data_IF_238345083738
#
_entry.id   IF_238345083738
#
_cell.length_a   1.000
_cell.length_b   1.000
_cell.length_c   1.000
_cell.angle_alpha   90.00
_cell.angle_beta   90.00
_cell.angle_gamma   90.00
#
_symmetry.space_group_name_H-M   'P 1'
#
loop_
_entity.id
_entity.type
_entity.pdbx_description
1 polymer ?
#
# COMPACT_ATOMS: atom_id res chain seq x y z
N UNK A 1 -0.18 -14.81 -13.32
CA UNK A 1 0.45 -15.62 -12.76
C UNK A 1 0.38 -15.20 -11.38
N UNK A 2 -0.18 -16.35 -10.64
CA UNK A 2 -0.81 -16.51 -9.08
C UNK A 2 0.42 -16.99 -8.47
N UNK A 3 0.92 -16.22 -8.11
CA UNK A 3 2.35 -16.45 -6.55
C UNK A 3 1.29 -17.22 -5.74
N UNK A 4 1.46 -18.25 -5.73
CA UNK A 4 0.85 -18.65 -4.34
C UNK A 4 0.61 -17.93 -2.66
N UNK A 5 0.12 -18.22 -2.27
CA UNK A 5 -0.13 -16.91 -1.03
C UNK A 5 1.58 -17.88 -0.10
N UNK A 6 1.30 -19.07 0.11
CA UNK A 6 2.35 -19.99 0.72
C UNK A 6 3.50 -19.40 -0.13
N UNK A 7 4.00 -19.62 -1.00
CA UNK A 7 5.15 -19.69 -1.74
C UNK A 7 5.60 -18.12 -1.48
N UNK A 8 4.64 -17.23 -1.61
CA UNK A 8 5.24 -15.99 -1.32
C UNK A 8 5.45 -15.80 0.26
N UNK A 9 4.90 -16.24 1.29
CA UNK A 9 5.17 -15.96 2.13
C UNK A 9 6.30 -17.16 3.14
N UNK A 10 6.43 -18.05 2.63
CA UNK A 10 7.57 -19.03 2.52
C UNK A 10 8.96 -18.96 2.10
N UNK A 11 8.96 -18.54 1.30
CA UNK A 11 10.14 -18.28 0.02
C UNK A 11 10.94 -16.72 -0.36
N UNK A 12 9.92 -16.27 -0.56
CA UNK A 12 9.87 -14.54 -1.38
C UNK A 12 10.30 -13.59 0.12
N UNK A 13 9.58 -13.65 0.94
CA UNK A 13 9.52 -12.96 1.86
C UNK A 13 10.13 -12.61 2.75
N UNK A 14 10.95 -13.70 3.31
CA UNK A 14 12.21 -14.22 3.99
C UNK A 14 13.25 -13.77 3.04
N UNK A 15 13.32 -13.94 1.72
CA UNK A 15 14.75 -13.71 1.14
C UNK A 15 14.77 -11.83 1.44
N UNK A 16 13.43 -11.47 0.75
CA UNK A 16 13.37 -9.88 0.83
C UNK A 16 13.80 -9.13 1.94
N UNK A 17 13.21 -9.56 3.36
CA UNK A 17 13.67 -9.44 4.30
C UNK A 17 15.23 -9.46 4.35
N UNK A 18 15.88 -10.47 4.20
CA UNK A 18 17.01 -10.16 4.44
C UNK A 18 18.08 -10.06 3.91
N UNK A 19 17.73 -10.13 2.13
CA UNK A 19 18.75 -8.97 0.90
C UNK A 19 18.43 -7.63 1.52
N UNK A 20 17.06 -7.10 2.14
CA UNK A 20 16.82 -5.73 2.20
C UNK A 20 17.58 -5.22 3.96
N UNK A 21 17.76 -5.98 4.68
CA UNK A 21 18.02 -5.59 6.18
C UNK A 21 19.89 -5.97 5.55
N UNK A 22 20.36 -6.76 5.06
CA UNK A 22 21.87 -6.62 5.17
C UNK A 22 22.32 -6.02 3.47
N UNK A 23 21.37 -5.51 2.91
CA UNK A 23 22.21 -5.03 1.47
C UNK A 23 21.77 -3.21 1.97
N UNK A 24 20.57 -2.97 2.87
CA UNK A 24 20.79 -1.58 3.34
C UNK A 24 21.49 -1.14 4.54
N UNK A 25 22.29 -2.41 5.46
CA UNK A 25 23.51 -1.89 6.48
C UNK A 25 24.98 -1.77 5.73
N UNK A 26 25.32 -2.54 4.32
CA UNK A 26 26.36 -2.41 3.54
C UNK A 26 26.07 -1.10 2.93
N UNK A 27 25.04 -1.09 2.10
CA UNK A 27 24.82 0.51 1.76
C UNK A 27 25.07 1.52 2.22
N UNK A 28 24.46 1.69 3.42
CA UNK A 28 25.02 2.87 4.19
C UNK A 28 26.28 3.13 4.39
N UNK A 29 26.72 2.04 5.39
CA UNK A 29 28.20 2.20 5.53
C UNK A 29 29.13 2.42 4.10
N UNK A 30 28.84 1.78 3.32
CA UNK A 30 29.63 2.35 1.80
C UNK A 30 29.44 3.83 1.35
N UNK A 31 28.06 4.29 1.34
CA UNK A 31 27.47 5.71 1.54
C UNK A 31 28.06 7.08 2.63
N UNK A 32 28.12 6.26 3.99
CA UNK A 32 29.08 7.14 4.90
C UNK A 32 30.68 7.37 4.15
N UNK A 33 30.75 6.39 4.10
CA UNK A 33 32.48 6.02 3.40
C UNK A 33 32.76 7.09 2.13
N UNK A 34 31.61 7.16 1.37
CA UNK A 34 31.79 7.75 0.11
C UNK A 34 31.82 9.42 0.46
N UNK A 35 30.45 9.80 1.10
CA UNK A 35 30.40 11.44 1.96
C UNK A 35 31.66 11.97 2.50
N UNK A 36 31.88 10.98 3.40
CA UNK A 36 33.25 11.17 4.08
C UNK A 36 34.26 11.56 3.51
N UNK A 37 34.80 10.52 2.16
CA UNK A 37 35.55 10.97 1.40
C UNK A 37 35.82 12.23 0.68
N UNK A 38 34.50 12.61 0.02
CA UNK A 38 34.20 13.99 -0.65
C UNK A 38 34.05 14.86 0.31
N UNK A 39 33.57 15.15 1.62
CA UNK A 39 33.62 16.02 2.46
C UNK A 39 35.54 16.58 2.41
N UNK A 40 36.07 15.70 2.52
CA UNK A 40 37.34 15.61 2.63
C UNK A 40 38.45 16.40 1.52
N UNK A 41 37.50 15.84 0.23
CA UNK A 41 38.46 16.23 -1.18
C UNK A 41 37.47 17.79 -1.97
N UNK A 42 36.52 18.33 -0.99
CA UNK A 42 35.69 19.72 -1.93
C UNK A 42 36.27 20.87 -1.65
N UNK A 43 36.21 21.64 -2.54
CA UNK A 43 36.45 22.99 -2.34
C UNK A 43 34.86 23.58 -1.97
N UNK A 44 35.16 24.45 -1.30
CA UNK A 44 34.10 25.50 -1.07
C UNK A 44 32.73 25.77 -1.94
N UNK A 45 33.21 26.10 -3.49
CA UNK A 45 32.98 26.04 -4.32
C UNK A 45 31.71 25.18 -5.29
N UNK A 46 32.51 24.00 -4.90
CA UNK A 46 31.73 23.17 -5.40
C UNK A 46 30.52 22.39 -4.92
N UNK A 47 30.23 22.91 -3.25
CA UNK A 47 29.43 22.18 -2.41
C UNK A 47 28.08 22.85 -2.71
N UNK A 48 27.74 23.39 -2.98
CA UNK A 48 26.17 23.57 -3.63
C UNK A 48 25.99 22.71 -4.51
N UNK A 49 26.73 22.70 -5.33
CA UNK A 49 26.29 21.66 -6.75
C UNK A 49 25.84 20.31 -5.79
N UNK A 50 27.08 19.38 -5.55
CA UNK A 50 27.07 18.20 -4.82
C UNK A 50 25.32 18.12 -3.89
N UNK A 51 25.21 19.28 -2.77
CA UNK A 51 24.10 19.44 -1.94
C UNK A 51 22.71 19.21 -3.05
N UNK A 52 22.42 19.84 -4.21
CA UNK A 52 21.20 19.84 -4.92
C UNK A 52 21.58 18.64 -5.63
N UNK A 53 22.44 17.83 -6.06
CA UNK A 53 22.77 16.09 -6.76
C UNK A 53 22.17 15.76 -5.67
N UNK A 54 23.14 15.41 -4.19
CA UNK A 54 22.26 14.78 -3.08
C UNK A 54 20.97 14.67 -2.99
N UNK A 55 20.43 15.97 -2.91
CA UNK A 55 19.19 16.26 -2.63
C UNK A 55 17.76 15.35 -3.79
N UNK A 56 18.08 15.41 -5.13
CA UNK A 56 17.67 15.16 -6.11
C UNK A 56 17.76 13.48 -6.13
N UNK A 57 19.05 13.44 -5.87
CA UNK A 57 19.40 11.81 -5.48
C UNK A 57 18.60 10.76 -4.75
N UNK A 58 18.64 11.55 -3.19
CA UNK A 58 17.64 11.00 -2.29
C UNK A 58 16.32 11.29 -2.42
N UNK A 59 15.69 12.25 -3.20
CA UNK A 59 14.39 12.41 -3.28
C UNK A 59 13.90 11.14 -4.83
N UNK A 60 14.54 10.70 -5.42
CA UNK A 60 14.62 9.62 -6.23
C UNK A 60 14.61 8.54 -5.86
N UNK A 61 15.36 8.36 -5.01
CA UNK A 61 15.83 6.92 -3.99
C UNK A 61 14.34 6.52 -3.02
N UNK A 62 13.79 7.82 -2.25
CA UNK A 62 12.47 7.78 -1.72
C UNK A 62 11.26 7.56 -2.48
N UNK A 63 10.98 7.70 -3.73
CA UNK A 63 9.96 7.59 -4.07
C UNK A 63 10.34 6.22 -4.75
N UNK A 64 11.01 5.30 -5.20
CA UNK A 64 11.93 4.38 -5.49
C UNK A 64 11.17 3.39 -4.33
N UNK A 65 11.35 3.61 -3.17
CA UNK A 65 10.95 2.90 -2.07
C UNK A 65 9.33 2.64 -1.55
N UNK A 66 9.12 4.06 -1.86
CA UNK A 66 7.49 4.57 -2.10
C UNK A 66 6.59 3.56 -2.51
N UNK A 67 7.43 3.42 -4.02
CA UNK A 67 6.66 2.71 -5.02
C UNK A 67 7.02 1.11 -4.59
N UNK A 68 7.94 0.59 -4.21
CA UNK A 68 8.05 -0.49 -3.70
C UNK A 68 7.10 -1.04 -2.76
N UNK A 69 6.84 -0.35 -1.97
CA UNK A 69 5.69 -0.03 -0.57
C UNK A 69 4.35 -0.37 -1.13
N UNK A 70 4.26 0.07 -1.94
CA UNK A 70 2.62 0.14 -2.46
C UNK A 70 2.63 -0.87 -3.39
N UNK A 71 3.62 -1.76 -3.82
CA UNK A 71 3.29 -3.11 -4.49
C UNK A 71 3.40 -4.00 -3.17
N UNK A 72 4.12 -3.78 -1.97
CA UNK A 72 3.69 -4.77 -0.89
C UNK A 72 2.03 -4.33 -0.96
N UNK A 73 1.61 -3.51 -0.73
CA UNK A 73 -0.18 -3.66 -0.67
C UNK A 73 -0.70 -3.64 -1.72
N UNK A 74 -0.33 -3.96 -2.88
CA UNK A 74 -0.80 -4.20 -3.94
C UNK A 74 -0.94 -6.23 -4.47
N UNK A 75 0.25 -6.90 -4.02
CA UNK A 75 0.54 -7.99 -3.46
C UNK A 75 -0.58 -8.51 -2.52
N UNK A 76 -0.68 -8.02 -1.42
CA UNK A 76 -1.66 -8.36 -0.29
C UNK A 76 -3.46 -8.61 -1.06
N UNK A 77 -3.49 -7.28 -1.81
CA UNK A 77 -4.97 -7.61 -2.22
C UNK A 77 -5.61 -8.22 -3.20
N UNK A 78 -4.25 -8.49 -3.83
CA UNK A 78 -4.19 -9.59 -5.36
C UNK A 78 -4.29 -11.13 -5.04
N UNK A 79 -4.17 -11.62 -3.29
CA UNK A 79 -4.59 -12.77 -2.77
C UNK A 79 -6.16 -13.23 -2.95
N UNK A 80 -6.65 -14.08 -3.57
CA UNK A 80 -8.49 -14.51 -3.86
C UNK A 80 -8.77 -14.40 -2.27
N UNK A 81 -8.07 -14.93 -0.91
CA UNK A 81 -8.74 -14.35 -0.26
C UNK A 81 -8.95 -13.36 0.13
N UNK A 82 -8.11 -12.37 0.12
CA UNK A 82 -8.78 -10.86 0.25
C UNK A 82 -9.16 -10.00 -0.61
N UNK A 83 -9.37 -10.30 -2.31
CA UNK A 83 -9.84 -9.65 -2.97
C UNK A 83 -11.67 -10.07 -2.56
N UNK A 84 -11.92 -11.22 -2.16
CA UNK A 84 -13.49 -11.33 -1.59
C UNK A 84 -13.84 -10.67 -0.34
N UNK A 85 -13.19 -10.61 0.61
CA UNK A 85 -13.25 -9.80 1.96
C UNK A 85 -13.34 -8.25 1.27
N UNK A 86 -12.55 -8.07 0.21
CA UNK A 86 -12.35 -6.49 0.10
C UNK A 86 -13.45 -5.78 -0.61
N UNK A 87 -14.26 -6.54 -2.05
CA UNK A 87 -14.86 -6.80 -2.42
C UNK A 87 -16.79 -6.84 -1.77
N UNK A 88 -16.58 -7.63 -0.74
CA UNK A 88 -17.64 -7.25 0.56
C UNK A 88 -17.79 -6.44 1.21
N UNK A 89 -16.39 -5.85 1.40
CA UNK A 89 -16.76 -4.88 2.46
C UNK A 89 -16.81 -3.47 1.77
N UNK A 90 -16.66 -3.18 0.47
CA UNK A 90 -16.98 -2.15 -0.31
C UNK A 90 -18.00 -2.12 -0.78
N UNK A 91 -18.19 -3.60 -0.70
CA UNK A 91 -20.19 -2.98 -1.40
C UNK A 91 -21.06 -2.73 -0.14
N UNK A 92 -20.59 -3.57 1.15
CA UNK A 92 -21.83 -3.10 1.80
C UNK A 92 -21.36 -1.18 2.91
N UNK A 93 -20.64 -0.94 2.44
CA UNK A 93 -19.74 0.20 3.09
C UNK A 93 -21.09 1.51 2.28
N UNK A 94 -21.31 0.92 1.16
CA UNK A 94 -21.71 2.21 0.08
C UNK A 94 -22.95 2.16 0.04
N UNK A 95 -23.96 2.69 0.81
CA UNK A 95 -25.48 2.14 0.81
C UNK A 95 -26.07 2.79 -0.83
N UNK A 96 -25.31 3.89 -0.77
CA UNK A 96 -25.35 4.42 -2.49
C UNK A 96 -25.20 4.26 -3.87
N UNK A 97 -25.84 3.55 -5.01
CA UNK A 97 -25.31 2.97 -5.80
C UNK A 97 -24.14 3.68 -6.85
N UNK A 98 -24.59 4.85 -6.82
CA UNK A 98 -23.51 5.48 -7.61
C UNK A 98 -22.22 5.96 -6.94
N UNK A 99 -22.28 6.49 -5.45
CA UNK A 99 -21.08 6.61 -4.53
C UNK A 99 -20.65 5.00 -4.45
N UNK A 100 -21.17 4.35 -4.58
CA UNK A 100 -20.25 2.76 -4.55
C UNK A 100 -19.53 2.46 -6.08
N UNK A 101 -20.05 2.76 -7.08
CA UNK A 101 -19.48 2.80 -8.34
C UNK A 101 -18.07 3.59 -8.46
N UNK A 102 -18.06 4.95 -8.09
CA UNK A 102 -17.20 5.85 -8.19
C UNK A 102 -16.35 5.81 -6.83
N UNK A 103 -16.47 5.42 -5.66
CA UNK A 103 -15.66 4.92 -4.35
C UNK A 103 -15.04 3.54 -4.43
N UNK A 104 -15.48 2.13 -5.45
CA UNK A 104 -15.27 1.22 -5.84
C UNK A 104 -14.10 1.20 -6.83
N UNK A 105 -14.35 1.89 -8.17
CA UNK A 105 -13.41 2.45 -8.70
C UNK A 105 -12.57 3.29 -8.82
N UNK A 106 -12.43 4.30 -7.48
CA UNK A 106 -11.50 5.20 -7.27
C UNK A 106 -10.52 4.58 -5.79
N UNK A 107 -11.25 3.25 -4.89
CA UNK A 107 -10.54 2.98 -4.00
C UNK A 107 -9.79 1.24 -4.24
N UNK A 108 -10.65 0.80 -5.50
CA UNK A 108 -10.30 -0.33 -5.37
C UNK A 108 -8.80 -0.96 -6.86
N UNK A 109 -9.16 0.21 -7.54
CA UNK A 109 -8.54 -0.30 -8.53
C UNK A 109 -7.77 0.93 -9.11
N UNK A 110 -7.73 0.61 -10.00
CA UNK A 110 -6.83 0.74 -11.63
C UNK A 110 -6.44 1.90 -11.44
N UNK A 111 -7.16 2.70 -11.89
CA UNK A 111 -6.96 4.24 -12.25
C UNK A 111 -5.80 4.92 -11.08
N UNK A 112 -6.38 4.84 -9.76
CA UNK A 112 -5.30 5.43 -8.79
C UNK A 112 -3.74 4.85 -8.53
N UNK A 113 -4.14 3.43 -8.94
CA UNK A 113 -2.32 2.66 -8.95
C UNK A 113 -1.62 2.75 -9.98
N UNK A 114 -2.39 3.27 -11.46
CA UNK A 114 -1.64 3.59 -12.09
C UNK A 114 -1.34 4.65 -12.50
N UNK A 115 -2.16 6.21 -12.16
CA UNK A 115 -1.82 7.25 -12.04
C UNK A 115 -0.48 7.17 -10.99
N UNK A 116 -0.58 6.59 -9.99
CA UNK A 116 0.95 7.04 -8.65
C UNK A 116 1.91 6.26 -9.64
N UNK A 117 1.70 4.93 -10.30
CA UNK A 117 2.37 4.11 -11.28
C UNK A 117 3.32 5.15 -12.33
N UNK A 118 2.32 6.04 -12.85
CA UNK A 118 2.75 6.76 -14.05
C UNK A 118 3.68 8.02 -13.64
N UNK A 119 3.50 8.48 -12.50
CA UNK A 119 4.01 9.66 -11.79
C UNK A 119 5.24 9.22 -11.10
N UNK A 120 5.03 8.25 -10.52
CA UNK A 120 6.41 7.83 -10.49
C UNK A 120 7.25 7.41 -10.98
N UNK A 121 7.31 6.56 -11.93
CA UNK A 121 7.68 5.87 -13.23
C UNK A 121 8.46 7.90 -14.09
N UNK A 122 7.86 8.54 -14.61
CA UNK A 122 7.96 10.12 -14.52
C UNK A 122 8.91 10.64 -14.49
N UNK A 123 8.92 10.67 -12.31
CA UNK A 123 9.84 11.30 -12.19
C UNK A 123 10.83 10.73 -11.41
N UNK A 124 11.00 9.39 -11.59
CA UNK A 124 11.97 8.84 -11.44
C UNK A 124 13.04 8.25 -12.51
N UNK A 125 12.28 8.75 -13.95
CA UNK A 125 13.32 8.69 -15.17
C UNK A 125 13.28 10.32 -15.47
N UNK A 126 12.75 11.49 -14.96
CA UNK A 126 13.73 12.51 -15.02
C UNK A 126 14.64 12.83 -13.80
N UNK A 127 14.40 11.97 -12.45
CA UNK A 127 15.46 12.35 -11.62
C UNK A 127 16.76 11.45 -12.48
N UNK A 128 16.52 10.13 -12.71
CA UNK A 128 18.06 9.45 -12.96
C UNK A 128 18.21 10.13 -14.61
N UNK A 129 17.95 10.94 -15.36
CA UNK A 129 18.47 11.38 -16.47
C UNK A 129 19.35 13.09 -15.86
N UNK A 130 18.77 13.00 -14.95
CA UNK A 130 19.28 14.44 -14.42
C UNK A 130 21.13 13.72 -13.57
N UNK A 131 20.67 12.05 -12.77
CA UNK A 131 21.87 12.20 -12.07
C UNK A 131 22.82 11.60 -13.01
N UNK A 132 22.46 11.26 -14.41
CA UNK A 132 23.29 10.67 -15.42
C UNK A 132 24.22 11.70 -15.93
N UNK A 133 22.92 13.11 -16.21
CA UNK A 133 24.09 14.01 -16.83
C UNK A 133 24.42 14.74 -16.04
N UNK A 134 24.58 15.23 -14.79
CA UNK A 134 25.01 15.51 -14.04
C UNK A 134 26.10 15.17 -13.22
N UNK A 135 26.60 13.43 -13.29
CA UNK A 135 27.30 12.52 -12.81
C UNK A 135 27.96 11.94 -13.79
N UNK A 136 27.43 12.24 -15.27
CA UNK A 136 28.67 12.08 -16.00
C UNK A 136 30.00 12.71 -15.84
N UNK A 137 30.17 13.93 -15.38
CA UNK A 137 31.16 14.65 -15.48
C UNK A 137 32.46 14.75 -13.89
N UNK A 138 31.83 13.50 -12.91
CA UNK A 138 32.48 13.16 -11.74
C UNK A 138 31.82 11.98 -11.35
N UNK A 139 33.47 10.90 -11.82
CA UNK A 139 32.68 9.88 -11.30
C UNK A 139 32.31 9.40 -9.49
N UNK A 140 32.82 10.26 -8.72
CA UNK A 140 32.51 10.48 -7.54
C UNK A 140 30.80 10.69 -6.90
N UNK A 141 30.73 11.48 -7.43
CA UNK A 141 29.22 11.95 -7.79
C UNK A 141 28.25 10.68 -8.23
N UNK A 142 28.98 10.19 -9.56
CA UNK A 142 27.81 9.08 -10.27
C UNK A 142 28.06 7.62 -8.83
N UNK A 143 29.32 7.79 -8.33
CA UNK A 143 29.14 6.15 -7.51
C UNK A 143 28.07 6.75 -6.20
N UNK A 144 28.65 8.00 -5.51
CA UNK A 144 27.54 8.19 -4.32
C UNK A 144 25.96 8.26 -4.95
N UNK A 145 25.50 8.42 -6.40
CA UNK A 145 24.16 8.15 -6.68
C UNK A 145 23.53 6.77 -7.14
N UNK A 146 24.34 5.92 -7.27
CA UNK A 146 24.08 4.77 -7.42
C UNK A 146 24.07 3.56 -6.29
N UNK A 147 25.19 4.03 -4.98
CA UNK A 147 24.62 3.55 -3.61
C UNK A 147 23.60 3.84 -2.81
N UNK A 148 23.67 4.94 -3.27
CA UNK A 148 21.81 5.87 -2.71
C UNK A 148 21.11 5.12 -3.28
N UNK A 149 20.88 5.35 -4.26
CA UNK A 149 19.40 3.88 -5.18
C UNK A 149 19.81 2.97 -4.62
N UNK A 150 20.81 2.15 -4.39
CA UNK A 150 20.85 0.76 -4.23
C UNK A 150 20.27 0.59 -2.66
N UNK A 151 20.72 1.74 -2.00
CA UNK A 151 20.35 1.59 -0.41
C UNK A 151 18.73 2.40 -0.38
N UNK A 152 18.26 2.95 -1.17
CA UNK A 152 16.81 3.04 -1.23
C UNK A 152 15.74 1.57 -1.98
N UNK A 153 16.09 0.88 -2.93
CA UNK A 153 16.14 -0.18 -3.15
C UNK A 153 15.91 -1.15 -2.08
N UNK A 154 16.87 -1.23 -1.23
CA UNK A 154 16.77 -2.54 -0.09
C UNK A 154 16.01 -1.73 0.65
N UNK A 155 15.95 -0.62 1.22
CA UNK A 155 14.90 0.08 2.45
C UNK A 155 13.06 -0.12 1.51
N UNK A 156 13.47 -0.19 0.26
CA UNK A 156 12.04 -0.92 -0.12
C UNK A 156 11.80 -2.05 -0.33
N UNK A 157 12.33 -2.88 -0.29
CA UNK A 157 11.82 -4.62 0.09
C UNK A 157 11.90 -4.75 1.11
N UNK A 158 12.75 -3.52 2.46
CA UNK A 158 11.87 -3.86 3.78
C UNK A 158 10.01 -3.49 4.04
N UNK A 159 10.40 -2.13 3.22
CA UNK A 159 8.69 -1.64 3.06
C UNK A 159 7.61 -2.14 2.42
N UNK A 160 8.02 -2.91 1.38
CA UNK A 160 7.28 -4.21 0.27
C UNK A 160 6.49 -5.01 1.71
N UNK A 161 7.52 -5.62 1.87
CA UNK A 161 7.39 -6.87 3.33
C UNK A 161 6.14 -6.44 4.42
N UNK A 162 7.11 -5.19 4.82
CA UNK A 162 6.16 -4.65 6.24
C UNK A 162 4.69 -4.07 5.47
N UNK A 163 5.05 -3.36 4.48
CA UNK A 163 3.35 -3.48 3.96
C UNK A 163 2.66 -4.33 3.89
N UNK A 164 2.93 -5.26 3.00
CA UNK A 164 2.24 -6.54 3.06
C UNK A 164 1.94 -7.15 4.57
N UNK A 165 2.64 -7.28 5.32
CA UNK A 165 2.31 -7.75 6.16
C UNK A 165 1.28 -7.08 7.18
N UNK A 166 1.43 -5.69 6.85
CA UNK A 166 0.60 -4.61 7.53
C UNK A 166 -0.99 -4.99 6.82
N UNK A 167 -1.30 -4.70 6.06
CA UNK A 167 -2.44 -5.18 5.31
C UNK A 167 -2.87 -6.25 5.79
N UNK A 168 -2.56 -7.21 6.06
CA UNK A 168 -2.94 -9.44 6.20
C UNK A 168 -3.22 -9.01 7.55
N UNK A 169 -2.12 -8.42 8.67
CA UNK A 169 -2.45 -8.03 10.10
C UNK A 169 -3.60 -7.51 10.30
N UNK A 170 -3.59 -6.30 9.72
CA UNK A 170 -4.55 -4.89 10.24
C UNK A 170 -5.45 -4.89 9.61
N UNK A 171 -5.22 -4.67 8.20
CA UNK A 171 -6.56 -3.89 7.63
C UNK A 171 -7.67 -5.25 6.85
N UNK A 172 -7.47 -6.58 6.44
CA UNK A 172 -7.79 -7.49 6.75
C UNK A 172 -8.93 -7.80 7.63
N UNK A 173 -8.04 -7.83 9.06
CA UNK A 173 -9.10 -8.20 10.01
C UNK A 173 -9.98 -7.33 9.77
N UNK A 174 -9.69 -5.71 10.52
CA UNK A 174 -10.53 -4.82 10.57
C UNK A 174 -11.73 -5.05 9.33
N UNK A 175 -11.64 -5.38 8.37
CA UNK A 175 -12.42 -5.26 7.80
C UNK A 175 -13.75 -6.33 7.85
N UNK A 176 -13.02 -7.40 8.15
CA UNK A 176 -13.72 -8.90 8.58
C UNK A 176 -14.71 -7.78 9.94
N UNK A 177 -14.38 -7.14 10.88
CA UNK A 177 -14.98 -7.14 11.82
C UNK A 177 -15.73 -6.20 11.71
N UNK A 178 -16.14 -5.26 10.74
CA UNK A 178 -16.63 -4.67 10.09
C UNK A 178 -17.78 -4.99 9.07
N UNK A 179 -17.50 -5.88 8.33
CA UNK A 179 -18.53 -6.58 8.20
C UNK A 179 -19.30 -7.41 8.72
N UNK A 180 -18.86 -7.96 9.64
CA UNK A 180 -19.38 -8.67 10.87
C UNK A 180 -20.69 -7.88 11.64
N UNK A 181 -20.28 -7.17 12.16
CA UNK A 181 -21.21 -5.71 12.18
C UNK A 181 -22.15 -5.77 12.06
N UNK A 182 -21.80 -5.17 10.45
CA UNK A 182 -22.91 -5.01 9.39
C UNK A 182 -23.55 -5.70 9.53
N UNK A 183 -23.35 -6.93 8.89
CA UNK A 183 -24.53 -8.11 9.50
C UNK A 183 -25.15 -8.81 10.77
N UNK A 184 -24.63 -8.29 11.49
CA UNK A 184 -25.49 -8.43 12.96
C UNK A 184 -26.45 -7.26 13.17
N UNK A 185 -26.21 -5.74 12.48
CA UNK A 185 -26.97 -5.05 12.55
C UNK A 185 -28.33 -5.09 11.91
N UNK A 186 -28.24 -5.79 10.84
CA UNK A 186 -29.09 -6.28 9.45
C UNK A 186 -30.35 -7.41 10.09
N UNK A 187 -29.46 -8.29 10.84
CA UNK A 187 -30.63 -9.32 11.87
C UNK A 187 -31.21 -8.55 12.71
N UNK A 188 -30.69 -7.97 13.48
CA UNK A 188 -31.64 -7.63 14.24
C UNK A 188 -32.18 -6.51 14.11
N UNK A 189 -32.03 -5.52 12.75
CA UNK A 189 -33.43 -4.91 11.94
C UNK A 189 -34.38 -5.83 11.62
N UNK A 190 -33.78 -7.01 11.19
CA UNK A 190 -35.19 -7.91 10.38
C UNK A 190 -35.64 -8.52 11.70
N UNK A 191 -35.04 -8.80 12.79
CA UNK A 191 -36.13 -9.19 13.57
C UNK A 191 -37.15 -8.26 14.43
N UNK A 192 -36.57 -7.03 14.81
CA UNK A 192 -37.23 -5.66 14.95
C UNK A 192 -38.89 -5.91 13.94
N UNK A 193 -38.39 -5.57 12.96
CA UNK A 193 -39.62 -5.65 11.50
C UNK A 193 -40.70 -7.03 11.65
N UNK A 194 -39.93 -7.82 11.97
CA UNK A 194 -40.38 -9.58 12.15
C UNK A 194 -41.79 -8.96 13.46
N UNK A 195 -40.84 -9.04 14.57
CA UNK A 195 -42.07 -8.57 15.73
C UNK A 195 -42.98 -7.51 16.01
N UNK A 196 -42.61 -6.24 15.02
CA UNK A 196 -43.64 -5.63 14.65
C UNK A 196 -44.74 -5.83 13.63
N UNK A 197 -44.24 -6.71 12.88
CA UNK A 197 -45.47 -7.33 11.78
C UNK A 197 -46.32 -8.60 12.59
N UNK A 198 -45.64 -9.35 13.66
CA UNK A 198 -46.59 -9.71 14.60
C UNK A 198 -47.47 -9.52 15.50
N UNK A 199 -46.97 -8.47 15.96
CA UNK A 199 -48.04 -7.43 16.87
C UNK A 199 -49.08 -6.76 15.91
N UNK A 200 -48.88 -6.38 14.37
CA UNK A 200 -49.78 -6.14 14.01
C UNK A 200 -50.79 -7.08 13.25
N UNK A 201 -50.79 -8.03 13.28
CA UNK A 201 -51.75 -9.44 13.31
C UNK A 201 -52.28 -9.95 14.19
N UNK A 202 -51.70 -9.40 15.25
CA UNK A 202 -52.69 -10.34 16.66
C UNK A 202 -54.29 -9.94 17.02
N UNK A 203 -53.95 -8.60 16.73
CA UNK A 203 -55.74 -8.05 17.20
C UNK A 203 -56.51 -8.29 15.89
N UNK A 204 -56.19 -8.75 14.85
CA UNK A 204 -57.07 -8.99 13.43
C UNK A 204 -57.69 -10.58 13.67
N UNK A 205 -57.04 -11.45 14.22
CA UNK A 205 -57.79 -12.54 14.70
C UNK A 205 -58.50 -12.49 16.31
N UNK A 206 -58.70 -12.00 16.95
CA UNK A 206 -59.60 -11.55 18.15
C UNK A 206 -60.72 -10.88 17.54
N UNK A 207 -60.34 -10.36 16.65
CA UNK A 207 -61.73 -9.21 15.94
C UNK A 207 -62.82 -10.67 15.07
N UNK A 208 -62.19 -11.31 15.14
CA UNK A 208 -62.78 -12.32 14.36
C UNK A 208 -63.76 -13.64 14.74
N UNK A 209 -63.23 -13.89 16.21
CA UNK A 209 -63.76 -14.91 17.13
C UNK A 209 -64.71 -13.90 17.84
N UNK A 210 -65.01 -13.28 17.88
CA UNK A 210 -66.44 -12.12 18.54
C UNK A 210 -67.35 -12.13 17.43
N UNK A 211 -67.36 -12.18 16.48
CA UNK A 211 -68.74 -12.05 15.51
C UNK A 211 -69.17 -13.31 14.81
N UNK A 212 -68.67 -14.36 15.06
CA UNK A 212 -69.39 -16.05 15.35
C UNK A 212 -69.91 -16.52 16.60
N UNK A 213 -70.40 -15.53 16.98
CA UNK A 213 -71.17 -16.31 18.42
C UNK A 213 -72.20 -15.15 18.81
#
# INVERSE_FOLDING_TARGET
>A
MEISKNKFETKIKPALNYVGMIGAIIMAIAYIIIVLVLIWGFKVEELLQTTVFACVNAAVGFVIMQFLKVQGVSFAKMLPENKEIIEKYYKTKTKDKKLRSINYFWTTTVIKDIVIKCLTLAGTTVGLIYIVIAGSNDYNLLLLAVVNLLMFICFGFLSLVNAYDFFNQRHVPYMVDQLEKAESEKIEQEKEVQQEKEIEQEPLEEEKETVEC
#
